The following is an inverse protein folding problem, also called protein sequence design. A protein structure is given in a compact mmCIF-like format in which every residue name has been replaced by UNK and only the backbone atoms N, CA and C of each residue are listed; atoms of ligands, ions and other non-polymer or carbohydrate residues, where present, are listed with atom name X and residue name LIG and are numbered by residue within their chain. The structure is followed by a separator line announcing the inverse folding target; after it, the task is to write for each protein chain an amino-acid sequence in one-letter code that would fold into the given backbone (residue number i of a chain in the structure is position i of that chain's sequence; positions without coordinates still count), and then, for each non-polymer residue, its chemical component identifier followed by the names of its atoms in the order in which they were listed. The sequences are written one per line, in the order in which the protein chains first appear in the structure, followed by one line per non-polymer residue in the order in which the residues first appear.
data_IF_024072495995
#
_entry.id   IF_024072495995
#
_cell.length_a   1.000
_cell.length_b   1.000
_cell.length_c   1.000
_cell.angle_alpha   90.00
_cell.angle_beta   90.00
_cell.angle_gamma   90.00
#
_symmetry.space_group_name_H-M   'P 1'
#
loop_
_entity.id
_entity.type
_entity.pdbx_description
1 polymer ?
#
# COMPACT_ATOMS: atom_id res chain seq x y z
N UNK A 1 -25.33 -27.43 -13.52
CA UNK A 1 -25.25 -26.40 -12.66
C UNK A 1 -23.92 -26.70 -11.46
N UNK A 2 -23.83 -27.24 -10.72
CA UNK A 2 -22.43 -27.06 -9.53
C UNK A 2 -21.13 -26.69 -10.27
N UNK A 3 -20.38 -27.25 -11.36
CA UNK A 3 -19.21 -27.03 -11.80
C UNK A 3 -19.33 -25.43 -12.37
N UNK A 4 -20.83 -24.33 -12.98
CA UNK A 4 -20.43 -23.41 -13.44
C UNK A 4 -20.52 -22.22 -11.92
N UNK A 5 -20.80 -22.44 -10.56
CA UNK A 5 -20.76 -22.03 -9.73
C UNK A 5 -19.09 -22.28 -9.37
N UNK A 6 -18.94 -22.76 -9.28
CA UNK A 6 -17.36 -23.43 -8.48
C UNK A 6 -16.43 -22.58 -9.45
N UNK A 7 -16.80 -22.85 -10.72
CA UNK A 7 -15.53 -21.63 -11.94
C UNK A 7 -15.75 -19.99 -11.55
N UNK A 8 -17.25 -19.86 -11.67
CA UNK A 8 -17.44 -18.09 -11.21
C UNK A 8 -16.57 -17.91 -9.61
N UNK A 9 -16.90 -18.68 -8.55
CA UNK A 9 -16.33 -18.04 -7.40
C UNK A 9 -14.98 -18.45 -7.44
N UNK A 10 -14.03 -19.10 -8.41
CA UNK A 10 -12.58 -18.92 -8.33
C UNK A 10 -12.19 -17.23 -9.39
N UNK A 11 -13.16 -17.06 -10.00
CA UNK A 11 -13.10 -15.84 -11.12
C UNK A 11 -13.13 -14.71 -9.73
N UNK A 12 -14.50 -14.96 -9.24
CA UNK A 12 -14.35 -13.45 -7.92
C UNK A 12 -13.16 -13.65 -7.05
N UNK A 13 -12.73 -14.94 -6.50
CA UNK A 13 -11.60 -14.95 -5.85
C UNK A 13 -10.44 -14.49 -6.77
N UNK A 14 -10.09 -14.79 -7.77
CA UNK A 14 -8.61 -13.81 -8.58
C UNK A 14 -9.54 -12.39 -8.56
N UNK A 15 -9.98 -12.37 -8.97
CA UNK A 15 -10.50 -10.42 -9.40
C UNK A 15 -10.17 -9.75 -8.25
N UNK A 16 -10.71 -10.36 -6.79
CA UNK A 16 -10.63 -10.01 -5.44
C UNK A 16 -8.92 -9.49 -4.84
N UNK A 17 -8.31 -10.71 -5.28
CA UNK A 17 -6.66 -10.67 -5.37
C UNK A 17 -6.01 -10.07 -5.83
N UNK A 18 -6.22 -9.35 -7.35
CA UNK A 18 -5.64 -8.71 -7.73
C UNK A 18 -6.21 -7.35 -7.61
N UNK A 19 -7.36 -7.19 -7.04
CA UNK A 19 -7.64 -5.85 -6.13
C UNK A 19 -6.67 -5.68 -5.13
N UNK A 20 -6.51 -5.82 -4.43
CA UNK A 20 -5.90 -6.41 -2.87
C UNK A 20 -4.48 -5.69 -3.51
N UNK A 21 -3.92 -6.62 -4.24
CA UNK A 21 -2.84 -6.28 -4.96
C UNK A 21 -2.49 -4.87 -5.37
N UNK A 22 -3.58 -4.67 -6.47
CA UNK A 22 -3.38 -2.91 -6.86
C UNK A 22 -3.42 -1.84 -5.94
N UNK A 23 -4.18 -2.34 -5.05
CA UNK A 23 -4.87 -1.19 -3.28
C UNK A 23 -3.23 -1.49 -2.75
N UNK A 24 -2.65 -2.52 -2.51
CA UNK A 24 -1.61 -2.68 -2.05
C UNK A 24 -0.52 -1.87 -2.48
N UNK A 25 -0.25 -2.22 -3.97
CA UNK A 25 0.81 -1.39 -4.96
C UNK A 25 0.55 0.45 -4.30
N UNK A 26 -0.68 0.41 -4.79
CA UNK A 26 -1.42 2.08 -4.69
C UNK A 26 -1.05 2.79 -3.52
N UNK A 27 -1.07 1.77 -2.23
CA UNK A 27 -0.21 2.30 -0.77
C UNK A 27 0.88 2.27 -0.08
N UNK A 28 1.81 1.36 -0.65
CA UNK A 28 2.74 1.20 -0.61
C UNK A 28 3.92 1.27 -1.09
N UNK A 29 5.04 1.80 -0.47
CA UNK A 29 6.52 2.32 -1.26
C UNK A 29 7.28 1.22 -1.75
N UNK A 30 6.90 0.60 -2.58
CA UNK A 30 7.87 -0.78 -3.40
C UNK A 30 9.12 -0.92 -2.82
N UNK A 31 10.04 -0.15 -2.87
CA UNK A 31 11.46 -0.19 -2.23
C UNK A 31 11.26 -0.74 -0.93
N UNK A 32 10.32 -0.39 0.59
CA UNK A 32 10.50 -0.62 1.38
C UNK A 32 9.17 -1.33 2.25
N UNK A 33 8.47 -1.35 1.57
CA UNK A 33 7.15 -2.14 1.54
C UNK A 33 6.36 -1.60 2.78
N UNK A 34 6.53 -0.29 3.33
CA UNK A 34 6.07 0.75 4.22
C UNK A 34 4.82 1.42 3.62
N UNK A 35 3.97 1.97 4.50
CA UNK A 35 3.36 2.87 3.81
C UNK A 35 3.43 4.05 3.55
N UNK A 36 3.00 4.45 1.74
CA UNK A 36 3.62 5.68 0.89
C UNK A 36 3.47 6.80 1.61
N UNK A 37 3.38 7.92 1.41
CA UNK A 37 3.53 9.03 1.83
C UNK A 37 1.89 9.60 1.88
N UNK A 38 1.24 8.94 0.62
CA UNK A 38 -0.32 9.44 0.43
C UNK A 38 -0.94 8.29 1.79
N UNK A 39 -0.63 7.32 1.61
CA UNK A 39 -1.76 6.07 2.55
C UNK A 39 -1.32 6.72 4.02
N UNK A 40 0.10 6.72 4.51
CA UNK A 40 0.35 7.74 5.69
C UNK A 40 -0.64 9.00 6.25
N UNK A 41 -1.04 9.86 5.14
CA UNK A 41 -1.65 11.51 5.14
C UNK A 41 -3.05 10.65 5.65
N UNK A 42 -3.45 9.65 4.87
CA UNK A 42 -5.03 9.05 4.78
C UNK A 42 -5.20 8.58 6.22
N UNK A 43 -4.46 7.61 6.85
CA UNK A 43 -4.28 7.61 7.66
C UNK A 43 -4.51 8.02 9.43
N UNK A 44 -3.54 9.48 9.26
CA UNK A 44 -3.25 10.60 10.05
C UNK A 44 -4.42 11.42 10.13
N UNK A 45 -5.27 11.63 8.88
CA UNK A 45 -6.69 12.07 9.47
C UNK A 45 -7.44 11.52 9.78
N UNK A 46 -7.14 10.06 10.03
CA UNK A 46 -8.00 9.48 10.30
C UNK A 46 -7.67 9.18 12.11
N UNK A 47 -6.28 9.33 12.55
CA UNK A 47 -5.90 9.27 13.92
C UNK A 47 -6.08 10.66 14.53
N UNK A 48 -6.24 11.42 13.90
CA UNK A 48 -6.20 12.72 14.56
C UNK A 48 -7.56 12.71 15.37
N UNK A 49 -8.16 12.25 14.46
CA UNK A 49 -9.82 12.43 14.98
C UNK A 49 -10.51 11.83 16.29
N UNK A 50 -9.31 11.04 16.53
CA UNK A 50 -9.34 9.99 17.46
C UNK A 50 -9.14 9.83 19.03
N UNK A 51 -7.90 10.72 18.49
CA UNK A 51 -7.12 10.89 20.27
C UNK A 51 -5.32 11.74 19.66
N UNK A 52 -4.96 12.16 20.81
CA UNK A 52 -3.81 13.39 20.73
C UNK A 52 -2.63 12.02 19.87
N UNK A 53 -1.85 12.49 19.26
CA UNK A 53 -0.76 11.67 18.30
C UNK A 53 0.39 12.45 18.11
N UNK A 54 1.47 11.84 18.28
CA UNK A 54 2.96 12.15 17.96
C UNK A 54 3.13 11.85 16.89
N UNK A 55 4.02 12.64 16.37
CA UNK A 55 4.70 12.30 14.99
C UNK A 55 6.24 12.08 15.56
N UNK A 56 7.01 11.05 14.68
CA UNK A 56 8.87 10.84 14.68
C UNK A 56 8.72 10.98 13.43
N UNK A 57 9.79 12.10 12.64
CA UNK A 57 10.30 11.74 11.34
C UNK A 57 12.05 11.58 11.20
N UNK A 58 11.82 10.47 10.64
CA UNK A 58 13.24 9.55 10.60
C UNK A 58 13.85 9.87 9.29
N UNK A 59 15.32 10.98 9.06
CA UNK A 59 15.64 10.96 8.23
C UNK A 59 17.37 10.27 7.68
N UNK A 60 17.49 9.55 6.68
CA UNK A 60 19.24 9.43 6.08
C UNK A 60 19.92 9.79 6.09
N UNK A 61 20.88 10.20 7.43
CA UNK A 61 22.35 10.94 7.18
C UNK A 61 23.03 10.85 5.88
N UNK A 62 23.18 12.22 5.43
CA UNK A 62 24.44 11.72 4.29
C UNK A 62 24.01 10.91 3.22
N UNK A 63 22.95 10.60 3.08
CA UNK A 63 22.33 9.63 1.96
C UNK A 63 22.76 10.02 0.22
N UNK A 64 23.50 8.99 -0.06
CA UNK A 64 24.19 9.70 -0.86
C UNK A 64 23.81 9.48 -2.33
N UNK A 65 24.54 10.31 -3.45
CA UNK A 65 23.45 11.03 -4.70
C UNK A 65 23.99 9.38 -5.90
N UNK A 66 23.26 8.31 -5.14
CA UNK A 66 23.12 7.73 -5.99
C UNK A 66 22.27 7.73 -7.23
N UNK A 67 22.31 8.05 -7.87
CA UNK A 67 21.60 8.17 -9.55
C UNK A 67 20.68 7.16 -10.27
N UNK A 68 19.64 7.16 -9.43
CA UNK A 68 19.39 5.37 -10.19
C UNK A 68 17.92 5.99 -10.57
N UNK A 69 18.73 6.27 -11.91
CA UNK A 69 17.89 6.58 -12.75
C UNK A 69 18.61 6.49 -13.89
N UNK A 70 19.20 5.36 -14.90
CA UNK A 70 19.01 4.39 -16.17
C UNK A 70 17.85 3.63 -16.60
N UNK A 71 16.78 5.08 -16.90
CA UNK A 71 15.82 4.25 -17.71
C UNK A 71 15.56 4.91 -18.98
#
# INVERSE_FOLDING_TARGET
MQKSNAALQQEIKKHSKLQQEIEWLARHDELTGIANRRYFLEQMETAQAIRPTSLVLFDIDHFPKIQIWRV
#
